data_IF_682382534104
#
_entry.id   IF_682382534104
#
_cell.length_a   1.000
_cell.length_b   1.000
_cell.length_c   1.000
_cell.angle_alpha   90.00
_cell.angle_beta   90.00
_cell.angle_gamma   90.00
#
_symmetry.space_group_name_H-M   'P 1'
#
loop_
_entity.id
_entity.type
_entity.pdbx_description
1 polymer ?
#
# COMPACT_ATOMS: atom_id res chain seq x y z
N UNK A 1 -65.87 -8.67 28.17
CA UNK A 1 -65.26 -7.80 27.10
C UNK A 1 -64.60 -8.53 26.82
N UNK A 2 -64.02 -8.94 25.30
CA UNK A 2 -62.90 -9.95 24.93
C UNK A 2 -61.68 -8.51 24.52
N UNK A 3 -60.75 -8.38 24.63
CA UNK A 3 -59.24 -7.89 24.36
C UNK A 3 -58.66 -8.39 23.54
N UNK A 4 -58.71 -7.98 22.39
CA UNK A 4 -57.87 -8.63 21.42
C UNK A 4 -55.96 -8.81 21.69
N UNK A 5 -55.39 -9.32 21.55
CA UNK A 5 -53.67 -8.84 21.60
C UNK A 5 -53.31 -9.81 20.59
N UNK A 6 -53.32 -9.05 19.29
CA UNK A 6 -52.48 -9.40 17.86
C UNK A 6 -52.05 -8.03 16.67
N UNK A 7 -51.12 -7.42 17.80
CA UNK A 7 -50.68 -6.35 16.96
C UNK A 7 -49.04 -5.61 17.51
N UNK A 8 -48.29 -6.66 18.19
CA UNK A 8 -47.15 -6.72 18.41
C UNK A 8 -45.80 -7.54 17.78
N UNK A 9 -45.32 -7.49 16.98
CA UNK A 9 -45.04 -8.18 16.11
C UNK A 9 -43.85 -7.79 14.84
N UNK A 10 -44.74 -7.03 14.24
CA UNK A 10 -44.15 -6.52 12.91
C UNK A 10 -42.80 -5.51 12.85
N UNK A 11 -43.11 -4.45 13.88
CA UNK A 11 -42.35 -3.51 14.32
C UNK A 11 -40.51 -4.22 14.34
N UNK A 12 -40.40 -5.19 14.93
CA UNK A 12 -38.75 -5.32 14.91
C UNK A 12 -38.53 -6.24 14.34
N UNK A 13 -38.53 -6.33 13.27
CA UNK A 13 -38.08 -7.14 12.13
C UNK A 13 -37.68 -6.01 10.76
N UNK A 14 -38.55 -5.00 10.30
CA UNK A 14 -37.94 -3.76 9.94
C UNK A 14 -36.54 -3.28 10.49
N UNK A 15 -36.41 -3.04 11.72
CA UNK A 15 -35.08 -2.45 12.69
C UNK A 15 -33.62 -3.12 12.20
N UNK A 16 -34.23 -4.50 12.34
CA UNK A 16 -32.89 -5.40 12.11
C UNK A 16 -32.65 -5.30 10.65
N UNK A 17 -34.14 -5.30 9.94
CA UNK A 17 -33.02 -5.20 8.55
C UNK A 17 -32.31 -4.23 7.81
N UNK A 18 -33.05 -2.80 8.46
CA UNK A 18 -32.45 -1.32 7.58
C UNK A 18 -31.18 -1.03 8.43
N UNK A 19 -30.73 -1.87 10.12
CA UNK A 19 -29.31 -2.07 10.83
C UNK A 19 -28.36 -2.66 9.87
N UNK A 20 -29.14 -4.01 9.44
CA UNK A 20 -28.13 -4.66 8.72
C UNK A 20 -27.31 -4.13 7.17
N UNK A 21 -28.68 -3.37 6.78
CA UNK A 21 -28.51 -2.54 5.69
C UNK A 21 -27.10 -1.73 5.46
N UNK A 22 -27.24 -0.67 6.77
CA UNK A 22 -26.39 0.71 6.99
C UNK A 22 -24.83 -0.15 7.46
N UNK A 23 -24.65 -0.90 8.26
CA UNK A 23 -23.59 -1.77 8.56
C UNK A 23 -22.80 -2.64 7.37
N UNK A 24 -23.71 -2.75 6.48
CA UNK A 24 -23.70 -3.79 5.40
C UNK A 24 -22.99 -2.63 4.11
N UNK A 25 -23.31 -1.35 3.94
CA UNK A 25 -22.93 -0.22 3.20
C UNK A 25 -21.54 0.34 3.81
N UNK A 26 -20.59 0.02 4.62
CA UNK A 26 -19.95 0.74 5.40
C UNK A 26 -18.73 -0.93 4.83
N UNK A 27 -19.32 -1.28 4.24
CA UNK A 27 -18.49 -2.38 3.51
C UNK A 27 -18.84 -2.10 2.08
N UNK A 28 -18.54 -1.09 1.47
CA UNK A 28 -17.98 -1.04 -0.07
C UNK A 28 -16.23 -1.41 0.42
N UNK A 29 -16.15 -2.65 -0.05
CA UNK A 29 -15.00 -3.08 -0.30
C UNK A 29 -14.24 -1.99 -1.23
N UNK A 30 -13.85 -0.79 -0.59
CA UNK A 30 -13.18 0.14 -1.53
C UNK A 30 -12.39 -0.30 -2.29
N UNK A 31 -12.76 -0.42 -3.90
CA UNK A 31 -11.68 -0.73 -4.92
C UNK A 31 -10.42 0.27 -4.90
N UNK A 32 -10.23 0.68 -3.98
CA UNK A 32 -9.17 1.68 -3.65
C UNK A 32 -7.87 1.36 -3.67
N UNK A 33 -8.05 0.08 -3.01
CA UNK A 33 -6.27 -0.03 -3.18
C UNK A 33 -6.33 -1.66 -3.96
N UNK A 34 -6.86 -2.05 -5.00
CA UNK A 34 -7.09 -3.14 -5.60
C UNK A 34 -5.81 -3.61 -6.89
N UNK A 35 -5.17 -2.15 -7.57
CA UNK A 35 -3.52 -2.33 -8.26
C UNK A 35 -2.82 -1.90 -7.36
N UNK A 36 -2.52 -2.38 -6.01
CA UNK A 36 -1.23 -1.84 -4.62
C UNK A 36 -0.41 -3.01 -4.94
N UNK A 37 -0.62 -4.18 -4.52
CA UNK A 37 -0.10 -5.55 -4.52
C UNK A 37 0.08 -5.98 -6.13
N UNK A 38 1.48 -6.83 -5.88
CA UNK A 38 2.46 -7.36 -6.99
C UNK A 38 2.16 -6.16 -8.34
N UNK A 39 2.90 -5.00 -8.03
CA UNK A 39 3.55 -4.35 -8.84
C UNK A 39 4.63 -3.51 -8.44
N UNK A 40 5.20 -2.55 -9.60
CA UNK A 40 6.15 -1.69 -9.23
C UNK A 40 5.38 -0.54 -9.36
N UNK A 41 5.62 0.29 -8.54
CA UNK A 41 5.31 1.50 -8.29
C UNK A 41 6.62 2.51 -8.10
N UNK A 42 6.20 3.94 -8.67
CA UNK A 42 7.30 4.84 -9.33
C UNK A 42 7.19 6.01 -8.97
N UNK A 43 7.98 7.22 -8.12
CA UNK A 43 7.46 8.60 -7.89
C UNK A 43 7.11 9.39 -9.03
N UNK A 44 8.39 9.08 -10.12
CA UNK A 44 8.24 9.94 -11.75
C UNK A 44 8.82 8.56 -12.31
N UNK A 45 9.23 8.92 -13.30
CA UNK A 45 10.07 8.36 -14.01
C UNK A 45 11.99 9.24 -14.19
N UNK A 46 12.75 8.24 -14.30
CA UNK A 46 13.99 9.13 -14.03
C UNK A 46 14.59 9.96 -15.16
N UNK A 47 14.95 10.95 -15.55
CA UNK A 47 15.14 11.84 -16.56
C UNK A 47 17.07 11.79 -17.44
N UNK A 48 17.94 11.01 -16.32
CA UNK A 48 19.25 10.46 -16.67
C UNK A 48 19.71 9.40 -15.46
N UNK A 49 20.55 8.72 -15.65
CA UNK A 49 21.30 7.80 -14.74
C UNK A 49 21.26 7.93 -13.62
N UNK A 50 22.03 9.39 -12.85
CA UNK A 50 21.62 10.29 -11.68
C UNK A 50 20.45 10.53 -10.81
N UNK A 51 19.66 9.86 -11.81
CA UNK A 51 18.50 11.01 -11.61
C UNK A 51 17.94 9.84 -10.73
N UNK A 52 17.80 10.58 -9.13
CA UNK A 52 16.95 9.60 -7.52
C UNK A 52 15.98 9.33 -7.85
N UNK A 53 14.69 8.98 -7.89
CA UNK A 53 13.71 8.93 -7.68
C UNK A 53 13.16 7.60 -6.58
N UNK A 54 12.10 7.74 -6.32
CA UNK A 54 11.07 7.29 -5.15
C UNK A 54 10.78 5.72 -6.06
N UNK A 55 11.00 4.81 -5.01
CA UNK A 55 9.83 2.84 -5.46
C UNK A 55 9.29 2.82 -4.44
N UNK A 56 8.43 2.25 -4.59
CA UNK A 56 7.51 1.01 -4.03
C UNK A 56 6.76 0.07 -4.74
N UNK A 57 7.18 -1.28 -4.21
CA UNK A 57 6.55 -2.67 -4.51
C UNK A 57 5.99 -3.53 -3.26
N UNK A 58 4.83 -3.98 -3.36
CA UNK A 58 4.17 -4.77 -2.22
C UNK A 58 3.93 -5.94 -3.07
N UNK A 59 4.67 -7.18 -2.93
CA UNK A 59 4.40 -8.30 -3.00
C UNK A 59 3.89 -9.25 -2.10
N UNK A 60 2.92 -9.69 -2.51
CA UNK A 60 2.03 -11.20 -2.37
C UNK A 60 2.43 -12.42 -3.46
N UNK A 61 3.22 -13.23 -2.33
CA UNK A 61 3.81 -14.56 -2.98
C UNK A 61 3.66 -15.63 -2.27
N UNK A 62 3.12 -17.00 -2.77
CA UNK A 62 3.40 -17.84 -1.85
C UNK A 62 4.30 -18.12 -0.12
N UNK A 63 5.49 -17.80 -0.45
CA UNK A 63 6.31 -17.50 0.85
C UNK A 63 6.02 -16.53 1.72
N UNK A 64 5.03 -15.65 1.44
CA UNK A 64 4.67 -14.50 2.29
C UNK A 64 4.91 -12.79 1.72
N UNK A 65 4.32 -12.12 2.62
CA UNK A 65 3.69 -10.80 2.38
C UNK A 65 5.13 -9.95 2.83
N UNK A 66 5.58 -9.12 1.69
CA UNK A 66 6.27 -7.94 1.85
C UNK A 66 6.69 -7.26 0.78
N UNK A 67 7.34 -5.82 0.98
CA UNK A 67 7.15 -5.14 0.15
C UNK A 67 8.59 -4.58 0.04
N UNK A 68 9.43 -3.81 -0.81
CA UNK A 68 10.25 -2.66 -0.72
C UNK A 68 9.75 -1.15 -0.94
N UNK A 69 10.50 -0.17 -0.12
CA UNK A 69 10.18 0.98 -0.50
C UNK A 69 11.82 1.55 -0.03
N UNK A 70 12.03 2.92 -0.90
CA UNK A 70 13.69 3.37 -1.33
C UNK A 70 13.36 4.27 -1.93
N UNK A 71 14.26 4.68 -2.32
CA UNK A 71 15.36 5.61 -3.81
C UNK A 71 16.12 4.78 -4.39
N UNK A 72 16.29 5.53 -5.51
CA UNK A 72 17.30 4.92 -6.40
C UNK A 72 17.79 5.55 -7.62
N UNK A 73 18.50 5.51 -7.79
CA UNK A 73 19.37 5.97 -9.53
C UNK A 73 20.22 4.66 -10.32
N UNK A 74 20.77 4.74 -11.32
CA UNK A 74 21.43 3.39 -12.04
C UNK A 74 22.57 3.39 -11.23
N UNK A 75 22.98 4.34 -10.47
CA UNK A 75 24.75 4.15 -9.45
C UNK A 75 24.33 4.29 -7.65
N UNK A 76 23.09 4.45 -7.13
CA UNK A 76 22.91 4.10 -6.06
C UNK A 76 21.56 3.86 -5.46
N UNK A 77 21.26 2.94 -4.30
CA UNK A 77 20.04 2.38 -4.30
C UNK A 77 20.08 2.38 -2.62
N UNK A 78 19.09 2.90 -2.00
CA UNK A 78 18.98 3.09 -0.71
C UNK A 78 17.53 2.26 -0.56
N UNK A 79 17.16 1.36 0.08
CA UNK A 79 15.77 0.25 -0.31
C UNK A 79 15.45 -0.13 1.26
N UNK A 80 14.45 -0.51 1.63
CA UNK A 80 14.20 -1.14 3.08
C UNK A 80 12.81 -1.95 2.38
N UNK A 81 13.44 -3.15 3.63
CA UNK A 81 12.58 -4.25 3.16
C UNK A 81 11.16 -3.84 4.48
N UNK A 82 10.50 -4.45 4.11
CA UNK A 82 9.13 -4.57 5.30
C UNK A 82 8.11 -5.68 5.04
N UNK A 83 7.40 -6.08 6.13
CA UNK A 83 6.07 -7.20 6.18
C UNK A 83 5.31 -6.26 6.08
N UNK A 84 4.07 -6.28 5.27
CA UNK A 84 2.87 -5.68 5.10
C UNK A 84 1.28 -7.05 5.40
N UNK A 85 0.36 -5.61 5.72
CA UNK A 85 -0.55 -6.23 5.73
C UNK A 85 -1.73 -5.34 5.33
N UNK A 86 -2.72 -5.43 4.59
CA UNK A 86 -3.84 -4.59 4.11
C UNK A 86 -5.14 -5.00 4.46
N UNK A 87 -5.83 -3.80 4.77
CA UNK A 87 -7.06 -3.97 5.25
C UNK A 87 -8.23 -2.46 5.06
N UNK A 88 -8.97 -3.16 4.07
CA UNK A 88 -9.46 -2.06 3.06
C UNK A 88 -7.97 -1.10 2.35
N UNK A 89 -8.86 -0.22 2.57
CA UNK A 89 -8.01 1.34 2.31
C UNK A 89 -6.71 1.57 3.20
N UNK A 90 -6.18 0.78 4.01
CA UNK A 90 -5.51 0.73 5.31
C UNK A 90 -4.15 -0.41 4.63
N UNK A 91 -2.79 0.00 4.63
CA UNK A 91 -1.59 -0.25 4.53
C UNK A 91 -1.16 -0.60 5.68
N UNK A 92 -0.66 -1.46 6.61
CA UNK A 92 0.18 -1.63 8.06
C UNK A 92 1.73 -2.22 7.19
N UNK A 93 2.44 -1.53 7.90
CA UNK A 93 4.27 -1.89 7.18
C UNK A 93 4.92 -1.60 8.59
N UNK A 94 5.22 -3.24 8.47
CA UNK A 94 6.13 -3.26 9.81
C UNK A 94 7.89 -3.16 9.30
N UNK A 95 9.03 -2.31 9.42
CA UNK A 95 10.29 -2.47 9.05
C UNK A 95 11.45 -3.15 10.06
N UNK A 96 12.00 -4.11 9.75
CA UNK A 96 12.76 -5.67 10.29
C UNK A 96 13.88 -4.91 11.31
N UNK A 97 14.37 -4.02 10.28
CA UNK A 97 15.82 -3.69 10.51
C UNK A 97 15.74 -2.59 11.66
N UNK A 98 14.38 -1.88 12.21
CA UNK A 98 14.40 -0.52 12.80
C UNK A 98 13.21 -1.34 14.16
N UNK A 99 12.72 -2.64 14.13
CA UNK A 99 11.34 -2.64 14.66
C UNK A 99 10.70 -1.64 15.04
N UNK A 100 10.24 -1.42 14.02
CA UNK A 100 9.00 -0.26 13.79
C UNK A 100 7.62 -0.81 12.87
N UNK A 101 6.70 0.15 13.36
CA UNK A 101 5.62 0.22 12.50
C UNK A 101 5.24 1.54 11.68
N UNK A 102 4.48 1.44 10.45
CA UNK A 102 3.66 2.49 10.15
C UNK A 102 2.10 1.86 9.47
N UNK A 103 1.83 3.13 9.37
CA UNK A 103 -0.07 2.86 8.83
C UNK A 103 0.04 3.91 8.48
N UNK A 104 -0.35 3.52 6.50
CA UNK A 104 -0.65 4.64 5.58
C UNK A 104 -2.23 4.09 5.35
N UNK A 105 -2.65 5.60 4.55
CA UNK A 105 -3.67 4.78 3.72
C UNK A 105 -3.58 4.62 2.29
N UNK A 106 -3.86 3.92 1.69
CA UNK A 106 -3.60 3.63 0.10
C UNK A 106 -5.01 4.04 -0.65
N UNK A 107 -4.50 4.90 -1.56
CA UNK A 107 -5.65 4.54 -3.17
C UNK A 107 -5.00 4.68 -3.90
N UNK A 108 -5.26 3.53 -5.17
CA UNK A 108 -5.30 3.43 -6.58
C UNK A 108 -6.18 3.65 -7.24
N UNK A 109 -5.78 4.03 -8.68
CA UNK A 109 -6.67 4.32 -9.83
C UNK A 109 -6.61 4.67 -11.29
N UNK A 110 -7.02 4.13 -12.14
CA UNK A 110 -6.64 4.58 -13.84
C UNK A 110 -6.33 5.93 -13.60
N UNK A 111 -5.32 6.89 -13.70
CA UNK A 111 -4.57 7.75 -13.87
C UNK A 111 -5.53 8.82 -14.83
N UNK A 112 -6.04 7.97 -16.19
CA UNK A 112 -6.84 9.02 -17.50
C UNK A 112 -6.43 10.65 -17.56
N UNK A 113 -5.18 10.56 -18.13
CA UNK A 113 -4.39 11.47 -17.97
C UNK A 113 -3.98 12.75 -16.94
N UNK A 114 -4.30 12.30 -15.82
CA UNK A 114 -3.38 13.07 -14.54
C UNK A 114 -1.81 12.81 -14.63
N UNK A 115 -0.97 12.06 -15.17
CA UNK A 115 -0.05 11.42 -14.84
C UNK A 115 0.95 11.30 -16.30
N UNK A 116 1.91 11.67 -16.48
CA UNK A 116 2.56 12.04 -17.84
C UNK A 116 2.85 10.11 -18.22
N UNK A 117 2.61 10.02 -19.57
CA UNK A 117 2.85 8.90 -20.68
C UNK A 117 4.15 8.40 -20.18
N UNK A 118 4.48 7.00 -19.91
CA UNK A 118 3.20 6.17 -20.18
C UNK A 118 2.77 5.25 -19.01
N UNK A 119 1.97 6.29 -18.01
CA UNK A 119 1.48 5.78 -16.62
C UNK A 119 0.27 5.51 -16.68
N UNK A 120 -0.54 4.59 -16.50
CA UNK A 120 -1.58 4.11 -16.94
C UNK A 120 -2.33 3.81 -15.18
N UNK A 121 -1.42 3.55 -13.85
CA UNK A 121 -2.05 3.78 -12.96
C UNK A 121 -1.04 4.53 -12.05
N UNK A 122 -1.85 5.17 -10.99
CA UNK A 122 -1.76 6.14 -9.61
C UNK A 122 -2.20 5.68 -8.46
N UNK A 123 -1.44 5.98 -7.44
CA UNK A 123 -1.07 5.61 -6.34
C UNK A 123 -0.80 6.87 -5.51
N UNK A 124 -2.21 6.95 -4.36
CA UNK A 124 -1.92 8.14 -3.47
C UNK A 124 -1.35 6.79 -1.78
N UNK A 125 -0.02 7.44 -1.58
CA UNK A 125 -0.40 7.06 -0.29
C UNK A 125 -0.20 8.15 0.86
N UNK A 126 -1.35 8.23 1.73
CA UNK A 126 -1.36 9.34 2.86
C UNK A 126 -1.18 8.66 4.27
N UNK A 127 -0.62 9.64 5.22
CA UNK A 127 -1.05 9.49 6.83
C UNK A 127 -0.93 11.13 6.81
N UNK A 128 -1.27 11.31 8.28
CA UNK A 128 -1.34 12.63 9.31
C UNK A 128 -0.12 13.47 9.16
N UNK A 129 0.80 12.71 8.17
CA UNK A 129 2.42 13.60 8.07
C UNK A 129 2.54 14.57 6.73
N UNK A 130 1.86 14.10 5.92
CA UNK A 130 1.93 14.06 4.01
C UNK A 130 1.18 13.04 3.61
N UNK A 131 1.34 13.32 2.58
CA UNK A 131 0.70 11.88 0.85
C UNK A 131 1.60 12.18 -0.18
N UNK A 132 2.28 11.07 -0.80
CA UNK A 132 3.05 10.70 -1.82
C UNK A 132 2.01 10.16 -2.60
N UNK A 133 2.41 10.62 -4.44
CA UNK A 133 2.08 9.99 -5.31
C UNK A 133 3.07 9.37 -6.07
N UNK A 134 2.38 8.01 -6.22
CA UNK A 134 3.58 7.26 -7.36
C UNK A 134 2.21 6.54 -8.49
N UNK A 135 3.21 6.19 -9.33
CA UNK A 135 3.09 6.31 -10.83
C UNK A 135 3.35 4.66 -10.92
N UNK A 136 2.20 3.99 -11.93
CA UNK A 136 2.87 2.80 -12.52
C UNK A 136 2.26 2.21 -13.89
N UNK A 137 2.78 1.13 -14.52
CA UNK A 137 2.23 0.71 -15.83
C UNK A 137 1.67 -0.39 -16.28
N UNK A 138 0.59 -1.27 -16.45
CA UNK A 138 -0.10 -2.13 -16.77
C UNK A 138 1.17 -3.25 -16.42
N UNK A 139 2.24 -3.15 -17.38
CA UNK A 139 3.15 -4.03 -17.55
C UNK A 139 4.20 -4.22 -16.53
N UNK A 140 4.07 -3.45 -15.62
CA UNK A 140 5.14 -3.40 -14.44
C UNK A 140 4.01 -4.61 -13.08
N UNK A 141 3.41 -5.21 -14.12
CA UNK A 141 2.91 -6.51 -13.05
C UNK A 141 3.62 -7.31 -12.60
N UNK A 142 3.74 -7.73 -11.32
CA UNK A 142 4.88 -8.60 -10.69
C UNK A 142 3.98 -9.74 -10.99
N UNK A 143 4.36 -10.92 -11.16
CA UNK A 143 3.63 -12.14 -11.21
C UNK A 143 4.69 -13.27 -9.82
N UNK A 144 3.76 -13.45 -9.10
CA UNK A 144 4.27 -13.87 -7.68
C UNK A 144 5.27 -15.22 -8.08
N UNK A 145 5.54 -16.23 -9.07
CA UNK A 145 5.94 -17.47 -9.37
C UNK A 145 7.31 -16.82 -10.22
N UNK A 146 7.34 -15.75 -11.11
CA UNK A 146 8.37 -15.23 -11.33
C UNK A 146 9.52 -14.71 -10.30
N UNK A 147 9.20 -14.32 -8.92
CA UNK A 147 10.14 -13.58 -8.16
C UNK A 147 11.26 -15.00 -7.68
N UNK A 148 11.00 -16.24 -7.56
CA UNK A 148 12.07 -16.84 -7.22
C UNK A 148 13.22 -16.79 -8.37
N UNK A 149 12.76 -16.76 -10.08
CA UNK A 149 14.15 -16.06 -10.67
C UNK A 149 14.31 -14.53 -10.89
N UNK A 150 13.57 -13.77 -10.42
CA UNK A 150 13.81 -12.16 -10.78
C UNK A 150 14.02 -11.47 -9.61
N UNK A 151 14.50 -12.24 -8.17
CA UNK A 151 15.09 -11.46 -7.23
C UNK A 151 16.33 -11.83 -6.66
N UNK A 152 17.39 -12.55 -7.99
CA UNK A 152 18.23 -12.36 -8.27
C UNK A 152 18.94 -11.41 -9.07
N UNK A 153 17.65 -10.53 -9.95
CA UNK A 153 18.03 -9.22 -10.71
C UNK A 153 17.83 -8.39 -10.45
N UNK A 154 16.88 -8.36 -9.23
CA UNK A 154 16.75 -6.52 -8.34
C UNK A 154 17.60 -6.45 -7.10
N UNK A 155 18.45 -5.82 -7.86
CA UNK A 155 19.60 -5.33 -6.66
C UNK A 155 18.68 -4.92 -5.16
N UNK A 156 18.98 -5.87 -4.40
CA UNK A 156 18.53 -5.81 -2.97
C UNK A 156 17.07 -6.41 -2.58
N UNK A 157 16.28 -7.92 -3.57
CA UNK A 157 15.59 -8.38 -3.15
C UNK A 157 16.28 -9.59 -2.56
N UNK A 158 17.81 -10.34 -2.92
CA UNK A 158 18.14 -11.48 -2.32
C UNK A 158 17.29 -11.17 -0.47
N UNK A 159 18.20 -10.39 -0.16
CA UNK A 159 17.98 -9.79 1.29
C UNK A 159 16.70 -9.96 1.94
N UNK A 160 15.50 -9.98 0.99
CA UNK A 160 14.24 -9.87 1.14
C UNK A 160 13.86 -11.74 1.19
N UNK A 161 14.22 -11.95 0.26
CA UNK A 161 14.04 -13.89 0.14
C UNK A 161 14.68 -14.22 1.54
N UNK A 162 16.12 -13.89 2.15
CA UNK A 162 16.87 -14.53 2.89
C UNK A 162 15.98 -14.66 4.04
N UNK A 163 15.63 -13.15 4.35
CA UNK A 163 14.22 -12.77 5.88
C UNK A 163 12.97 -14.02 5.36
N UNK A 164 12.30 -14.34 4.62
CA UNK A 164 11.07 -14.80 4.02
C UNK A 164 11.62 -16.50 4.37
N UNK A 165 12.99 -17.29 3.72
CA UNK A 165 13.49 -18.23 4.11
C UNK A 165 14.23 -18.66 5.54
N UNK A 166 14.44 -17.69 5.85
CA UNK A 166 14.79 -17.21 7.59
C UNK A 166 13.34 -17.54 8.29
N UNK A 167 11.91 -17.27 7.55
CA UNK A 167 10.85 -17.40 8.82
C UNK A 167 9.92 -17.73 7.50
N UNK A 168 9.75 -19.18 7.27
CA UNK A 168 8.91 -19.63 6.27
C UNK A 168 7.47 -19.97 7.03
N UNK A 169 6.49 -19.55 6.48
CA UNK A 169 5.24 -19.45 7.02
C UNK A 169 4.90 -18.93 7.90
N UNK A 170 5.45 -17.65 8.49
CA UNK A 170 4.39 -16.68 8.97
C UNK A 170 3.51 -16.19 8.19
N UNK A 171 2.56 -16.49 8.20
CA UNK A 171 1.36 -15.84 7.56
C UNK A 171 1.15 -14.55 8.44
N UNK A 172 1.50 -13.38 7.91
CA UNK A 172 1.48 -12.24 7.85
C UNK A 172 1.42 -11.25 9.00
N UNK A 173 2.02 -12.00 10.07
CA UNK A 173 2.33 -11.23 11.24
C UNK A 173 3.38 -10.23 11.10
N UNK A 174 3.06 -9.01 10.59
CA UNK A 174 3.03 -7.75 11.21
C UNK A 174 2.76 -7.81 12.90
N UNK A 175 4.20 -7.68 13.88
CA UNK A 175 3.54 -8.40 15.37
C UNK A 175 2.31 -7.51 15.49
N UNK A 176 1.62 -8.03 16.91
CA UNK A 176 0.51 -6.57 17.11
C UNK A 176 0.65 -5.84 18.18
N UNK A 177 1.64 -6.52 19.18
CA UNK A 177 2.15 -5.55 20.58
C UNK A 177 3.59 -5.76 20.58
N UNK A 178 3.92 -4.62 21.16
CA UNK A 178 5.31 -4.02 21.87
C UNK A 178 5.91 -3.05 20.50
N UNK A 179 5.28 -2.94 19.43
CA UNK A 179 6.49 -1.80 18.76
C UNK A 179 5.82 -0.79 18.13
N UNK A 180 6.95 0.09 18.42
CA UNK A 180 6.76 1.31 18.30
C UNK A 180 6.05 1.48 17.08
N UNK A 181 5.09 2.57 17.09
CA UNK A 181 4.64 3.18 15.59
C UNK A 181 5.66 4.56 15.54
N UNK A 182 5.38 4.41 14.36
CA UNK A 182 6.79 5.71 13.59
C UNK A 182 6.25 6.40 12.29
N UNK A 183 4.66 6.79 12.51
CA UNK A 183 4.01 7.12 11.74
C UNK A 183 5.18 8.25 10.59
N UNK A 184 4.96 7.56 9.15
CA UNK A 184 5.18 8.51 7.85
C UNK A 184 6.92 7.98 7.64
N UNK A 185 7.33 6.29 8.26
CA UNK A 185 8.51 6.27 7.61
C UNK A 185 8.24 5.86 6.35
N UNK A 186 7.33 5.33 5.69
CA UNK A 186 7.15 4.66 5.03
C UNK A 186 6.90 5.96 3.32
N UNK A 187 6.87 7.06 3.65
CA UNK A 187 6.63 8.16 3.12
C UNK A 187 7.96 8.72 3.03
N UNK A 188 8.50 8.77 4.08
CA UNK A 188 9.81 9.62 4.71
C UNK A 188 10.89 8.35 3.52
N UNK A 189 10.82 7.40 3.47
CA UNK A 189 11.70 5.85 2.76
C UNK A 189 11.74 6.49 0.78
N UNK A 190 10.82 7.53 0.69
CA UNK A 190 10.50 7.52 -0.53
C UNK A 190 10.36 9.07 -1.11
N UNK A 191 9.90 10.07 -0.50
CA UNK A 191 9.87 11.35 -0.81
C UNK A 191 10.86 12.04 -0.11
N UNK A 192 11.52 13.16 -1.10
CA UNK A 192 12.46 14.05 -0.86
C UNK A 192 12.10 14.85 0.68
N UNK A 193 13.28 14.44 1.28
CA UNK A 193 12.90 15.57 2.42
C UNK A 193 12.88 16.90 1.96
N UNK A 194 11.78 17.58 2.24
CA UNK A 194 11.32 18.99 2.08
C UNK A 194 10.26 19.48 1.10
N UNK A 195 9.59 18.27 0.56
CA UNK A 195 8.75 18.36 -0.10
C UNK A 195 7.33 18.32 0.91
N UNK A 196 7.43 18.38 2.42
CA UNK A 196 5.98 18.86 3.01
C UNK A 196 4.52 19.52 2.32
N UNK A 197 3.55 18.99 2.75
CA UNK A 197 2.43 19.59 1.61
C UNK A 197 2.25 20.58 1.66
N UNK A 198 2.85 21.35 0.52
CA UNK A 198 1.93 22.38 0.56
C UNK A 198 2.38 23.65 -0.98
N UNK A 199 3.69 23.27 -1.42
CA UNK A 199 3.92 23.82 -2.80
C UNK A 199 3.63 23.71 -4.18
N UNK A 200 2.47 24.14 -4.78
CA UNK A 200 2.03 24.25 -5.94
C UNK A 200 2.77 25.13 -6.96
N UNK A 201 4.03 24.42 -6.90
CA UNK A 201 5.04 25.21 -8.28
C UNK A 201 4.09 25.59 -10.03
N UNK A 202 4.14 26.43 -10.16
CA UNK A 202 3.53 26.72 -11.28
C UNK A 202 4.02 25.87 -12.25
N UNK A 203 3.29 25.15 -13.39
CA UNK A 203 4.33 24.27 -14.55
C UNK A 203 4.68 25.39 -15.53
N UNK A 204 5.84 26.03 -15.59
CA UNK A 204 6.06 26.78 -16.75
C UNK A 204 6.39 26.20 -18.00
N UNK A 205 5.33 26.72 -18.49
CA UNK A 205 4.90 25.97 -19.87
C UNK A 205 4.30 26.82 -20.18
#
# INVERSE_FOLDING_TARGET
>A
MKRSHRTLGILTVAAVAAGAWWLSGQRAESNEARHLVNRVWVERMPTDSRDVFGKLVVLDTPDGKFGVVGRSSTWVHHYEVFLWRLAGDRLSAFFPQHGVRDRVRVRTWACEGEAPEPFELCLEVSNERGRGRFYSMRAWEVRPHDVEGTASEIPGMAGALEILDAHPGHEGAVPDDGVAEVPGRLLDAVLPEGRGAGDPRPSAG
#
